data_IF_813120902269
#
_entry.id   IF_813120902269
#
_cell.length_a   1.000
_cell.length_b   1.000
_cell.length_c   1.000
_cell.angle_alpha   90.00
_cell.angle_beta   90.00
_cell.angle_gamma   90.00
#
_symmetry.space_group_name_H-M   'P 1'
#
loop_
_entity.id
_entity.type
_entity.pdbx_description
1 polymer ?
#
# COMPACT_ATOMS: atom_id res chain seq x y z
N UNK A 1 22.86 43.71 2.30
CA UNK A 1 21.99 42.72 2.23
C UNK A 1 23.08 41.39 2.29
N UNK A 2 22.65 40.29 3.50
CA UNK A 2 23.50 38.91 2.87
C UNK A 2 22.69 37.90 2.39
N UNK A 3 23.24 37.40 0.92
CA UNK A 3 22.81 37.02 0.60
C UNK A 3 22.80 35.15 1.37
N UNK A 4 21.97 34.54 1.55
CA UNK A 4 22.27 32.97 1.81
C UNK A 4 22.00 32.58 1.31
N UNK A 5 23.09 31.78 0.57
CA UNK A 5 22.98 30.63 0.00
C UNK A 5 22.19 29.52 0.04
N UNK A 6 21.35 28.97 -0.73
CA UNK A 6 20.20 27.61 0.18
C UNK A 6 20.90 26.60 -0.50
N UNK A 7 21.78 26.62 -0.95
CA UNK A 7 22.02 25.45 -1.92
C UNK A 7 23.20 24.24 -0.45
N UNK A 8 23.44 24.95 0.41
CA UNK A 8 24.07 23.57 1.48
C UNK A 8 22.81 22.58 1.70
N UNK A 9 21.28 23.04 1.92
CA UNK A 9 20.33 22.46 2.40
C UNK A 9 19.93 21.84 1.26
N UNK A 10 19.81 21.84 0.56
CA UNK A 10 18.56 20.83 -0.86
C UNK A 10 20.05 19.61 -0.82
N UNK A 11 21.09 19.26 -0.59
CA UNK A 11 21.62 17.70 -0.58
C UNK A 11 21.91 17.01 0.35
N UNK A 12 21.35 17.96 1.44
CA UNK A 12 21.02 16.62 2.54
C UNK A 12 20.09 15.81 2.69
N UNK A 13 18.79 16.47 1.75
CA UNK A 13 17.52 15.51 1.44
C UNK A 13 17.44 14.40 0.79
N UNK A 14 18.76 14.43 -0.31
CA UNK A 14 18.69 13.54 -1.47
C UNK A 14 19.33 11.79 -0.81
N UNK A 15 19.06 11.72 0.38
CA UNK A 15 20.13 10.06 0.93
C UNK A 15 19.22 9.57 1.96
N UNK A 16 17.70 9.72 1.94
CA UNK A 16 16.66 8.43 2.27
C UNK A 16 16.78 7.58 1.54
N UNK A 17 16.86 6.19 1.92
CA UNK A 17 16.37 5.68 0.66
C UNK A 17 14.80 4.88 0.59
N UNK A 18 14.86 5.22 -0.26
CA UNK A 18 13.49 5.00 -1.26
C UNK A 18 13.15 3.46 -1.18
N UNK A 19 12.50 3.08 0.09
CA UNK A 19 12.53 1.66 0.18
C UNK A 19 11.05 1.79 -0.68
N UNK A 20 10.71 0.79 -1.66
CA UNK A 20 9.14 0.85 -2.03
C UNK A 20 8.59 0.36 -1.37
N UNK A 21 7.30 1.24 -0.77
CA UNK A 21 6.52 1.04 0.35
C UNK A 21 5.51 -0.79 -0.32
N UNK A 22 5.28 -1.54 0.72
CA UNK A 22 4.36 -2.80 0.51
C UNK A 22 3.09 -2.05 0.03
N UNK A 23 2.45 -2.41 -0.83
CA UNK A 23 1.13 -2.45 -0.52
C UNK A 23 0.12 -3.59 -1.15
N UNK A 24 -1.22 -3.31 -0.70
CA UNK A 24 -2.06 -3.92 -1.06
C UNK A 24 -2.87 -3.49 -2.50
N UNK A 25 -3.61 -4.18 -2.99
CA UNK A 25 -3.23 -3.65 -4.41
C UNK A 25 -4.85 -4.42 -4.96
N UNK A 26 -5.52 -4.03 -6.12
CA UNK A 26 -6.62 -4.83 -6.46
C UNK A 26 -6.57 -4.44 -8.03
N UNK A 27 -6.71 -5.38 -9.20
CA UNK A 27 -7.09 -4.80 -10.51
C UNK A 27 -7.95 -3.59 -10.24
N UNK A 28 -7.61 -2.38 -11.65
CA UNK A 28 -8.57 -1.52 -12.28
C UNK A 28 -9.46 -2.05 -12.39
N UNK A 29 -10.41 -1.18 -11.83
CA UNK A 29 -12.29 -1.35 -12.58
C UNK A 29 -12.41 -1.36 -13.87
N UNK A 30 -13.23 -1.95 -14.57
CA UNK A 30 -13.43 -1.69 -16.16
C UNK A 30 -13.76 -0.68 -16.40
N UNK A 31 -13.59 0.50 -17.42
CA UNK A 31 -13.51 1.77 -17.80
C UNK A 31 -15.39 2.17 -17.70
N UNK A 32 -15.79 1.01 -18.21
CA UNK A 32 -17.42 1.28 -18.33
C UNK A 32 -18.33 0.42 -17.03
N UNK A 33 -17.84 0.14 -16.26
CA UNK A 33 -18.38 -0.13 -14.87
C UNK A 33 -18.13 0.73 -13.81
N UNK A 34 -19.20 1.50 -13.26
CA UNK A 34 -19.30 2.00 -12.08
C UNK A 34 -18.08 1.96 -11.19
N UNK A 35 -17.43 3.58 -10.96
CA UNK A 35 -15.89 3.44 -10.53
C UNK A 35 -16.01 4.10 -8.99
N UNK A 36 -15.38 2.85 -7.84
CA UNK A 36 -15.14 3.14 -6.47
C UNK A 36 -14.67 4.58 -6.96
N UNK A 37 -14.93 5.31 -5.20
CA UNK A 37 -14.57 6.74 -4.48
C UNK A 37 -12.97 6.33 -4.05
N UNK A 38 -13.88 5.39 -3.18
CA UNK A 38 -13.04 4.94 -2.15
C UNK A 38 -13.28 3.36 -1.67
N UNK A 39 -12.66 2.71 -0.56
CA UNK A 39 -12.33 1.02 -0.22
C UNK A 39 -12.18 1.00 1.22
N UNK A 40 -13.49 0.52 1.83
CA UNK A 40 -13.65 0.02 2.77
C UNK A 40 -12.94 -1.50 3.18
N UNK A 41 -11.86 -1.68 4.18
CA UNK A 41 -11.33 -2.70 4.00
C UNK A 41 -11.43 -3.42 5.95
N UNK A 42 -12.00 -4.53 6.27
CA UNK A 42 -12.08 -5.22 7.00
C UNK A 42 -10.91 -5.70 6.97
N UNK A 43 -9.86 -5.29 8.34
CA UNK A 43 -8.73 -6.14 9.40
C UNK A 43 -8.90 -7.04 10.29
N UNK A 44 -8.28 -7.93 10.17
CA UNK A 44 -8.42 -9.19 11.34
C UNK A 44 -7.91 -8.32 12.82
N UNK A 45 -8.73 -8.84 13.64
CA UNK A 45 -8.10 -8.25 14.98
C UNK A 45 -8.29 -6.65 15.21
N UNK A 46 -8.78 -6.14 13.93
CA UNK A 46 -9.50 -4.54 14.33
C UNK A 46 -11.41 -4.12 13.83
N UNK A 47 -11.59 -3.56 14.61
CA UNK A 47 -12.81 -3.38 15.43
C UNK A 47 -13.36 -2.23 13.97
N UNK A 48 -12.46 -1.11 13.96
CA UNK A 48 -12.80 0.18 12.79
C UNK A 48 -12.13 -0.14 11.58
N UNK A 49 -12.88 -0.25 10.52
CA UNK A 49 -12.15 -0.74 8.87
C UNK A 49 -11.20 0.58 8.44
N UNK A 50 -10.69 0.01 7.52
CA UNK A 50 -9.28 1.09 6.85
C UNK A 50 -10.26 1.62 6.09
N UNK A 51 -9.95 3.34 5.88
CA UNK A 51 -11.01 3.51 4.71
C UNK A 51 -9.96 3.92 3.49
N UNK A 52 -9.80 3.57 2.10
CA UNK A 52 -8.57 4.11 1.59
C UNK A 52 -9.13 4.93 0.31
N UNK A 53 -8.93 6.30 -0.55
CA UNK A 53 -9.53 6.70 -1.41
C UNK A 53 -9.08 6.16 -2.63
N UNK A 54 -9.71 5.96 -3.20
CA UNK A 54 -9.44 4.99 -4.61
C UNK A 54 -8.52 5.90 -5.20
N UNK A 55 -7.57 5.12 -5.83
CA UNK A 55 -5.86 5.54 -6.89
C UNK A 55 -6.87 5.25 -7.75
N UNK A 56 -6.95 6.46 -9.01
CA UNK A 56 -7.07 6.63 -10.47
C UNK A 56 -5.83 6.37 -11.75
N UNK A 57 -6.49 5.46 -12.18
CA UNK A 57 -5.02 4.89 -13.17
C UNK A 57 -5.80 5.33 -14.78
N UNK A 58 -4.58 5.37 -15.64
CA UNK A 58 -5.37 5.20 -16.77
C UNK A 58 -6.30 3.49 -17.52
N UNK A 59 -6.15 2.67 -16.42
CA UNK A 59 -7.24 1.68 -16.86
C UNK A 59 -7.97 1.46 -15.72
N UNK A 60 -8.46 2.96 -14.64
CA UNK A 60 -9.53 2.67 -14.05
C UNK A 60 -9.41 2.62 -12.63
N UNK A 61 -10.08 2.83 -11.32
CA UNK A 61 -9.52 3.06 -10.12
C UNK A 61 -9.63 1.98 -9.62
N UNK A 62 -8.38 1.26 -8.85
CA UNK A 62 -7.89 0.89 -7.89
C UNK A 62 -7.54 0.87 -6.46
N UNK A 63 -7.80 -0.07 -5.40
CA UNK A 63 -7.20 -0.24 -4.23
C UNK A 63 -5.70 -0.27 -4.48
N UNK A 64 -5.41 0.68 -3.45
CA UNK A 64 -3.64 0.84 -3.38
C UNK A 64 -3.71 0.99 -1.91
N UNK A 65 -4.09 0.19 -0.76
CA UNK A 65 -3.34 0.35 0.75
C UNK A 65 -2.05 0.40 1.29
N UNK A 66 -1.12 0.93 1.30
CA UNK A 66 -0.01 1.04 2.30
C UNK A 66 -0.11 0.21 3.21
N UNK A 67 0.64 -0.44 3.72
CA UNK A 67 1.00 -2.14 4.46
C UNK A 67 2.19 -1.74 5.76
N UNK A 68 3.10 -0.31 5.18
CA UNK A 68 3.99 -0.49 5.76
C UNK A 68 3.92 -0.25 7.56
N UNK A 69 3.09 0.22 8.45
CA UNK A 69 2.64 -0.13 9.52
C UNK A 69 2.14 -1.19 10.20
N UNK A 70 1.61 -1.86 8.96
CA UNK A 70 0.79 -3.18 9.31
C UNK A 70 1.80 -4.68 10.01
N UNK A 71 1.77 -5.59 10.76
CA UNK A 71 2.42 -6.22 11.63
C UNK A 71 2.04 -8.07 11.74
N UNK A 72 2.36 -8.96 11.49
CA UNK A 72 2.20 -10.55 11.51
C UNK A 72 0.96 -10.69 10.78
N UNK A 73 0.74 -11.81 10.98
CA UNK A 73 -0.72 -12.02 10.01
C UNK A 73 -2.04 -11.60 10.04
N UNK A 74 -2.09 -11.21 9.03
CA UNK A 74 -3.81 -10.47 8.95
C UNK A 74 -4.72 -10.94 7.78
N UNK A 75 -6.13 -11.29 8.08
CA UNK A 75 -6.80 -11.27 6.93
C UNK A 75 -7.53 -10.16 6.74
N UNK A 76 -7.91 -10.17 5.58
CA UNK A 76 -8.48 -8.86 4.86
C UNK A 76 -10.13 -9.29 4.24
N UNK A 77 -11.01 -8.55 4.21
CA UNK A 77 -11.72 -8.25 3.14
C UNK A 77 -12.19 -6.76 2.58
N UNK A 78 -11.92 -6.26 1.52
CA UNK A 78 -12.49 -5.00 1.27
C UNK A 78 -13.84 -5.06 0.47
N UNK A 79 -14.21 -3.78 0.69
CA UNK A 79 -15.27 -3.38 -0.76
C UNK A 79 -15.17 -2.32 -1.41
N UNK A 80 -15.30 -1.81 -2.39
CA UNK A 80 -15.80 -0.91 -2.88
C UNK A 80 -17.18 0.08 -2.85
N UNK A 81 -16.55 1.59 -2.34
CA UNK A 81 -17.92 2.12 -2.60
C UNK A 81 -18.16 3.52 -3.08
N UNK A 82 -18.93 4.04 -3.48
CA UNK A 82 -19.38 5.04 -4.40
C UNK A 82 -20.48 5.86 -3.80
N UNK A 83 -20.89 7.14 -4.14
CA UNK A 83 -21.63 7.94 -3.78
C UNK A 83 -23.38 6.70 -3.79
N UNK A 84 -23.55 5.72 -4.66
CA UNK A 84 -25.06 5.10 -4.69
C UNK A 84 -24.36 3.49 -3.93
N UNK A 85 -23.75 3.26 -2.83
CA UNK A 85 -23.54 2.29 -1.82
C UNK A 85 -22.46 1.44 -1.98
N UNK A 86 -22.31 0.46 -1.35
CA UNK A 86 -21.15 -0.57 -1.43
C UNK A 86 -20.79 -1.64 -2.38
N UNK A 87 -20.12 -2.36 -2.69
CA UNK A 87 -20.14 -3.47 -3.63
C UNK A 87 -20.66 -5.03 -2.92
N UNK A 88 -20.50 -5.75 -2.80
CA UNK A 88 -20.09 -7.06 -1.93
C UNK A 88 -18.65 -7.39 -1.40
N UNK A 89 -18.35 -7.79 -0.55
CA UNK A 89 -17.30 -8.04 -0.07
C UNK A 89 -15.76 -9.05 -0.86
N UNK A 90 -14.89 -8.69 -1.25
CA UNK A 90 -13.86 -9.58 -1.81
C UNK A 90 -13.97 -10.75 -0.82
N UNK A 91 -13.64 -12.49 -1.40
CA UNK A 91 -13.36 -13.25 -0.82
C UNK A 91 -12.10 -13.10 0.01
N UNK A 92 -11.93 -13.72 1.29
CA UNK A 92 -10.54 -13.55 1.88
C UNK A 92 -9.20 -13.24 1.62
N UNK A 93 -8.55 -12.31 1.80
CA UNK A 93 -7.20 -12.48 0.95
C UNK A 93 -6.51 -12.38 2.43
N UNK A 94 -5.37 -13.64 2.83
CA UNK A 94 -4.39 -13.48 4.07
C UNK A 94 -2.73 -12.73 3.45
N UNK A 95 -2.45 -12.22 4.39
CA UNK A 95 -0.82 -11.70 4.44
C UNK A 95 -0.16 -11.79 5.69
N UNK A 96 1.41 -11.69 5.65
CA UNK A 96 2.12 -11.65 6.85
C UNK A 96 3.04 -10.80 6.19
N UNK A 97 2.93 -9.64 7.21
CA UNK A 97 4.03 -8.48 7.03
C UNK A 97 4.85 -8.41 8.07
N UNK A 98 6.01 -8.76 7.57
CA UNK A 98 7.53 -8.45 8.63
C UNK A 98 8.79 -8.65 7.85
N UNK A 99 9.48 -8.72 8.78
CA UNK A 99 10.96 -8.63 8.33
C UNK A 99 11.07 -9.91 8.11
N UNK A 100 12.02 -10.00 6.95
CA UNK A 100 13.12 -11.52 6.27
C UNK A 100 13.92 -11.94 7.64
N UNK A 101 14.07 -13.32 7.38
CA UNK A 101 14.85 -13.84 8.67
C UNK A 101 16.16 -13.47 8.45
N UNK A 102 16.78 -14.04 9.27
CA UNK A 102 18.57 -13.62 9.42
C UNK A 102 19.04 -14.74 8.45
N UNK A 103 19.62 -14.76 7.04
CA UNK A 103 20.28 -15.66 6.28
C UNK A 103 21.26 -16.57 7.14
N UNK A 104 21.02 -17.55 6.75
CA UNK A 104 21.63 -18.86 7.16
C UNK A 104 22.99 -19.62 6.43
N UNK A 105 23.51 -20.18 6.46
CA UNK A 105 24.33 -21.11 6.00
C UNK A 105 25.44 -20.28 4.82
N UNK A 106 25.86 -19.44 5.19
CA UNK A 106 26.70 -18.11 4.77
C UNK A 106 28.29 -19.44 4.40
N UNK A 107 28.56 -19.35 3.51
CA UNK A 107 29.84 -20.32 2.79
C UNK A 107 30.14 -19.78 1.46
N UNK A 108 31.43 -20.00 1.42
CA UNK A 108 32.14 -20.17 -0.06
C UNK A 108 31.74 -21.14 -0.81
N UNK A 109 31.41 -20.67 -2.18
CA UNK A 109 31.25 -22.01 -3.60
C UNK A 109 32.28 -21.69 -4.43
N UNK A 110 32.32 -22.51 -4.77
CA UNK A 110 33.17 -21.97 -6.28
C UNK A 110 32.25 -22.33 -7.67
N UNK A 111 32.44 -21.83 -8.35
CA UNK A 111 31.30 -22.16 -9.66
C UNK A 111 31.83 -22.66 -10.92
#
# INVERSE_FOLDING_TARGET
>A
MRNISALPFLWVLASFPIYAAPFVVSDPYPPDAAQPTEFVISVSGTQVPVIIPATTTPQGAILKWDVAAVKGSKTITAKARNPWGESAATPPFTFTAGTPAAPTGIGLSVQ
#
